data_IF_303241510812
#
_entry.id   IF_303241510812
#
_cell.length_a   1.000
_cell.length_b   1.000
_cell.length_c   1.000
_cell.angle_alpha   90.00
_cell.angle_beta   90.00
_cell.angle_gamma   90.00
#
_symmetry.space_group_name_H-M   'P 1'
#
loop_
_entity.id
_entity.type
_entity.pdbx_description
1 polymer ?
#
# COMPACT_ATOMS: atom_id res chain seq x y z
N UNK A 1 -0.62 -25.23 -8.96
CA UNK A 1 -0.21 -24.44 -8.10
C UNK A 1 -0.83 -24.14 -6.39
N UNK A 2 -0.45 -24.65 -5.42
CA UNK A 2 -0.57 -24.37 -4.17
C UNK A 2 -1.38 -22.93 -3.82
N UNK A 3 -2.36 -22.85 -3.49
CA UNK A 3 -3.44 -21.91 -2.92
C UNK A 3 -2.16 -20.90 -2.15
N UNK A 4 -1.36 -21.48 -1.53
CA UNK A 4 -0.45 -20.64 -0.70
C UNK A 4 0.67 -20.12 -1.72
N UNK A 5 0.67 -20.75 -2.35
CA UNK A 5 2.40 -20.79 -3.70
C UNK A 5 1.85 -19.17 -4.29
N UNK A 6 0.18 -19.14 -4.54
CA UNK A 6 -0.18 -18.02 -4.96
C UNK A 6 -0.13 -16.79 -4.85
N UNK A 7 -0.68 -17.05 -3.11
CA UNK A 7 -0.66 -15.69 -2.58
C UNK A 7 1.08 -15.02 -2.29
N UNK A 8 1.78 -15.94 -1.95
CA UNK A 8 3.06 -15.31 -1.71
C UNK A 8 3.41 -14.68 -2.77
N UNK A 9 3.24 -15.90 -4.39
CA UNK A 9 3.89 -14.61 -5.33
C UNK A 9 3.54 -13.87 -5.71
N UNK A 10 1.90 -13.28 -5.37
CA UNK A 10 1.44 -12.40 -5.79
C UNK A 10 1.29 -10.96 -4.45
N UNK A 11 2.21 -11.55 -3.32
CA UNK A 11 3.01 -10.67 -2.31
C UNK A 11 3.95 -10.24 -2.92
N UNK A 12 4.93 -11.04 -3.51
CA UNK A 12 6.44 -11.13 -3.90
C UNK A 12 6.54 -9.73 -5.17
N UNK A 13 5.11 -10.10 -5.65
CA UNK A 13 5.00 -9.47 -7.05
C UNK A 13 4.92 -8.03 -6.85
N UNK A 14 3.42 -7.55 -5.80
CA UNK A 14 3.73 -6.37 -5.31
C UNK A 14 5.09 -5.78 -4.71
N UNK A 15 5.59 -6.75 -4.04
CA UNK A 15 6.65 -5.83 -3.13
C UNK A 15 8.06 -5.63 -4.48
N UNK A 16 8.23 -6.25 -5.54
CA UNK A 16 9.20 -6.00 -7.03
C UNK A 16 8.21 -4.56 -7.87
N UNK A 17 6.87 -4.61 -7.70
CA UNK A 17 6.16 -3.98 -8.45
C UNK A 17 7.00 -2.23 -7.68
N UNK A 18 6.47 -2.37 -6.29
CA UNK A 18 7.20 -1.18 -5.26
C UNK A 18 8.18 -0.82 -5.74
N UNK A 19 9.40 -1.12 -5.71
CA UNK A 19 10.80 -1.21 -5.49
C UNK A 19 11.13 -0.72 -7.18
N UNK A 20 10.24 -1.22 -8.53
CA UNK A 20 10.48 -0.84 -9.46
C UNK A 20 9.90 0.33 -9.91
N UNK A 21 8.36 0.87 -9.32
CA UNK A 21 7.56 2.29 -9.86
C UNK A 21 8.08 2.97 -8.88
N UNK A 22 8.68 2.58 -7.41
CA UNK A 22 8.56 3.93 -6.32
C UNK A 22 9.79 5.14 -7.26
N UNK A 23 11.14 4.62 -7.87
CA UNK A 23 12.23 5.44 -8.21
C UNK A 23 11.61 5.59 -9.90
N UNK A 24 11.03 5.10 -10.49
CA UNK A 24 10.31 5.62 -11.84
C UNK A 24 9.24 7.03 -11.39
N UNK A 25 8.24 6.95 -10.61
CA UNK A 25 7.45 7.73 -10.19
C UNK A 25 8.28 9.05 -9.50
N UNK A 26 9.38 8.66 -8.56
CA UNK A 26 9.78 9.84 -8.00
C UNK A 26 10.88 10.58 -9.51
N UNK A 27 11.55 9.86 -10.45
CA UNK A 27 12.38 10.79 -10.99
C UNK A 27 11.08 11.53 -12.54
N UNK A 28 10.09 10.75 -12.51
CA UNK A 28 8.92 11.36 -13.44
C UNK A 28 8.65 12.66 -12.45
N UNK A 29 8.57 13.08 -11.20
CA UNK A 29 7.86 14.10 -10.36
C UNK A 29 9.29 15.56 -10.51
N UNK A 30 10.04 14.45 -10.36
CA UNK A 30 11.48 15.39 -10.37
C UNK A 30 11.41 16.87 -11.31
N UNK A 31 11.09 15.41 -12.92
CA UNK A 31 10.85 16.18 -14.11
C UNK A 31 10.05 17.49 -14.44
N UNK A 32 8.73 16.97 -13.37
CA UNK A 32 7.31 18.05 -13.74
C UNK A 32 7.67 18.72 -12.94
N UNK A 33 7.68 18.73 -11.84
CA UNK A 33 7.82 19.59 -10.48
C UNK A 33 8.90 20.00 -9.47
N UNK A 34 10.08 19.35 -10.12
CA UNK A 34 11.25 20.07 -9.63
C UNK A 34 12.17 19.30 -8.46
N UNK A 35 13.52 19.27 -8.44
CA UNK A 35 14.12 18.28 -7.73
C UNK A 35 13.58 17.56 -6.73
N UNK A 36 13.53 16.43 -5.82
CA UNK A 36 13.37 15.92 -5.13
C UNK A 36 14.73 15.82 -4.41
N UNK A 37 15.07 15.80 -2.76
CA UNK A 37 16.59 16.16 -2.39
C UNK A 37 16.59 14.66 -2.31
N UNK A 38 18.13 14.39 -2.42
CA UNK A 38 18.89 13.18 -2.81
C UNK A 38 18.67 11.48 -1.53
N UNK A 39 17.60 11.27 -0.83
CA UNK A 39 17.55 10.46 -0.29
C UNK A 39 16.53 8.87 -1.43
N UNK A 40 16.99 7.81 -0.76
CA UNK A 40 16.20 6.82 -1.78
C UNK A 40 14.70 7.07 -1.48
N UNK A 41 14.01 7.71 0.08
CA UNK A 41 13.06 8.12 0.49
C UNK A 41 13.08 9.46 0.45
N UNK A 42 14.00 10.11 0.56
CA UNK A 42 13.91 11.16 0.51
C UNK A 42 12.67 11.79 -0.06
N UNK A 43 12.31 12.91 0.77
CA UNK A 43 11.11 13.92 0.70
C UNK A 43 11.69 15.02 0.87
N UNK A 44 11.20 16.31 -0.37
CA UNK A 44 11.63 17.06 -0.04
C UNK A 44 10.27 18.02 0.40
N UNK A 45 9.55 17.28 0.63
CA UNK A 45 7.97 17.21 0.49
C UNK A 45 7.03 16.23 1.54
N UNK A 46 7.49 15.67 2.83
CA UNK A 46 7.19 15.11 3.90
C UNK A 46 5.77 14.49 3.17
N UNK A 47 4.39 15.59 3.29
CA UNK A 47 3.69 15.47 2.60
C UNK A 47 2.95 14.46 1.86
N UNK A 48 3.76 14.27 0.78
CA UNK A 48 3.48 13.12 -0.31
C UNK A 48 3.55 11.54 0.30
N UNK A 49 4.66 11.08 1.51
CA UNK A 49 4.78 10.15 2.16
C UNK A 49 3.54 9.65 2.30
N UNK A 50 2.87 10.66 3.24
CA UNK A 50 1.17 10.07 3.71
C UNK A 50 0.51 9.73 2.48
N UNK A 51 0.25 10.76 1.35
CA UNK A 51 -0.38 10.63 0.18
C UNK A 51 0.22 8.70 -0.54
N UNK A 52 1.37 8.47 -0.44
CA UNK A 52 1.63 7.14 -1.14
C UNK A 52 1.08 6.31 -0.61
N UNK A 53 2.08 6.49 0.96
CA UNK A 53 1.65 4.86 1.88
C UNK A 53 0.03 5.00 1.76
N UNK A 54 -0.99 6.23 2.06
CA UNK A 54 -2.64 5.66 1.53
C UNK A 54 -2.90 5.12 0.19
N UNK A 55 -2.36 5.50 -0.62
CA UNK A 55 -2.55 5.04 -2.31
C UNK A 55 -2.52 3.58 -1.92
N UNK A 56 -1.31 3.28 -1.15
CA UNK A 56 -0.55 1.80 -1.10
C UNK A 56 -1.53 1.05 -0.27
N UNK A 57 -2.09 1.12 0.83
CA UNK A 57 -2.42 1.04 1.67
C UNK A 57 -3.71 0.41 1.25
N UNK A 58 -4.50 1.05 0.46
CA UNK A 58 -5.52 1.09 0.22
C UNK A 58 -5.60 0.16 -1.24
N UNK A 59 -5.16 0.39 -2.27
CA UNK A 59 -4.91 -0.48 -3.63
C UNK A 59 -4.71 -1.75 -3.49
N UNK A 60 -3.57 -2.41 -2.09
CA UNK A 60 -3.03 -3.49 -2.12
C UNK A 60 -4.43 -4.31 -1.07
N UNK A 61 -4.74 -3.55 -0.43
CA UNK A 61 -6.15 -4.30 0.70
C UNK A 61 -7.28 -4.24 0.00
N UNK A 62 -7.24 -3.57 -1.69
CA UNK A 62 -8.70 -3.62 -2.21
C UNK A 62 -8.36 -4.84 -3.23
N UNK A 63 -6.76 -5.01 -3.63
CA UNK A 63 -6.80 -6.01 -4.50
C UNK A 63 -6.87 -7.31 -3.96
N UNK A 64 -5.87 -7.36 -2.74
CA UNK A 64 -6.14 -8.81 -1.77
C UNK A 64 -7.68 -9.29 -1.42
N UNK A 65 -8.22 -8.35 -1.38
CA UNK A 65 -9.88 -8.58 -1.06
C UNK A 65 -10.40 -8.94 -2.23
N UNK A 66 -10.21 -8.66 -3.57
CA UNK A 66 -11.34 -8.98 -4.67
C UNK A 66 -10.58 -10.09 -5.32
N UNK A 67 -9.10 -10.34 -5.33
CA UNK A 67 -8.53 -11.70 -6.15
C UNK A 67 -8.29 -12.89 -5.06
N UNK A 68 -8.46 -12.82 -3.55
CA UNK A 68 -8.03 -13.92 -2.88
C UNK A 68 -9.13 -13.96 -1.69
N UNK A 69 -9.65 -15.29 -1.98
CA UNK A 69 -11.11 -15.75 -1.37
C UNK A 69 -10.55 -16.41 0.26
N UNK A 70 -9.58 -16.85 0.48
CA UNK A 70 -9.45 -17.65 1.41
C UNK A 70 -7.74 -17.01 2.13
N UNK A 71 -8.13 -16.41 3.51
CA UNK A 71 -7.08 -16.27 4.48
C UNK A 71 -6.82 -14.41 3.71
N UNK A 72 -7.48 -13.59 3.37
CA UNK A 72 -7.18 -12.58 2.78
C UNK A 72 -6.69 -11.67 3.90
N UNK A 73 -7.55 -11.38 5.07
CA UNK A 73 -7.48 -10.47 6.11
C UNK A 73 -5.90 -10.84 6.39
N UNK A 74 -5.67 -12.36 6.90
CA UNK A 74 -3.95 -12.66 7.19
C UNK A 74 -3.32 -12.00 6.29
N UNK A 75 -3.32 -12.59 4.71
CA UNK A 75 -2.43 -11.70 4.23
C UNK A 75 -2.17 -9.68 4.16
N UNK A 76 -3.67 -9.35 3.98
CA UNK A 76 -3.57 -7.65 4.55
C UNK A 76 -2.69 -7.51 5.85
N UNK A 77 -2.95 -8.24 6.56
CA UNK A 77 -2.62 -8.12 8.22
C UNK A 77 -0.83 -8.23 8.13
N UNK A 78 -0.08 -10.08 7.85
CA UNK A 78 1.22 -9.64 7.04
C UNK A 78 1.58 -8.33 6.54
N UNK A 79 1.30 -8.24 5.75
CA UNK A 79 2.08 -6.90 4.50
C UNK A 79 1.80 -5.45 5.06
N UNK A 80 0.60 -5.07 5.71
CA UNK A 80 0.20 -3.51 6.48
C UNK A 80 1.31 -3.86 7.95
N UNK A 81 1.19 -5.14 7.98
CA UNK A 81 1.90 -5.24 9.61
C UNK A 81 3.60 -5.23 9.51
N UNK A 82 3.81 -5.42 8.04
CA UNK A 82 5.62 -5.22 7.48
C UNK A 82 5.72 -4.09 7.43
N UNK A 83 5.07 -2.92 6.69
CA UNK A 83 4.93 -1.99 6.65
C UNK A 83 5.19 -0.85 7.66
N UNK A 84 4.80 -1.33 9.06
CA UNK A 84 4.83 -0.56 10.49
C UNK A 84 5.69 -1.47 11.00
N UNK A 85 6.18 -2.54 10.75
CA UNK A 85 7.98 -3.13 11.47
C UNK A 85 9.06 -2.39 10.59
N UNK A 86 8.58 -2.12 9.69
CA UNK A 86 9.67 -0.81 8.86
C UNK A 86 9.85 0.22 9.61
N UNK A 87 8.95 1.01 10.18
CA UNK A 87 8.93 2.21 10.72
C UNK A 87 9.61 2.03 12.19
N UNK A 88 9.33 1.14 12.58
CA UNK A 88 9.98 0.39 14.03
C UNK A 88 11.37 0.53 13.69
N UNK A 89 11.78 -0.50 12.80
CA UNK A 89 13.32 -0.29 12.00
C UNK A 89 14.05 0.31 12.28
N UNK A 90 13.26 1.45 11.40
CA UNK A 90 13.54 2.96 11.24
C UNK A 90 13.21 3.64 12.49
N UNK A 91 13.23 3.67 13.60
CA UNK A 91 12.96 4.37 14.90
C UNK A 91 12.01 5.59 14.40
N UNK A 92 10.87 5.59 13.51
CA UNK A 92 10.27 6.33 13.05
C UNK A 92 8.81 6.40 13.80
N UNK A 93 8.72 7.05 15.41
CA UNK A 93 7.75 6.58 16.54
C UNK A 93 6.55 7.59 15.75
N UNK A 94 6.62 8.86 15.44
CA UNK A 94 5.85 9.81 14.67
C UNK A 94 4.98 8.99 13.33
N UNK A 95 6.19 8.63 12.38
CA UNK A 95 5.85 8.00 11.39
C UNK A 95 4.72 7.07 11.68
N UNK A 96 5.13 6.13 12.46
CA UNK A 96 4.13 4.41 12.56
C UNK A 96 2.86 5.26 13.29
N UNK A 97 2.85 6.18 13.56
CA UNK A 97 1.01 6.85 14.36
C UNK A 97 0.55 7.00 13.50
N UNK A 98 1.23 8.16 12.09
CA UNK A 98 0.52 8.55 11.13
C UNK A 98 0.27 7.34 10.20
N UNK A 99 1.10 6.77 9.71
CA UNK A 99 1.24 5.39 8.40
C UNK A 99 0.16 4.05 9.44
N UNK A 100 0.07 3.70 10.71
CA UNK A 100 -0.90 3.14 11.42
C UNK A 100 -2.14 3.68 11.72
N UNK A 101 -2.25 5.45 11.04
CA UNK A 101 -3.71 5.60 11.13
C UNK A 101 -4.54 6.44 9.74
N UNK A 102 -3.28 6.05 8.57
CA UNK A 102 -3.84 6.12 7.13
C UNK A 102 -3.67 4.85 6.92
N UNK A 103 -3.40 3.84 7.07
CA UNK A 103 -3.71 2.37 6.68
C UNK A 103 -5.28 1.77 7.16
N UNK A 104 -5.56 2.49 8.36
CA UNK A 104 -6.87 2.10 9.03
C UNK A 104 -8.03 2.74 8.11
N UNK A 105 -7.47 4.00 7.86
CA UNK A 105 -8.23 4.91 6.96
C UNK A 105 -8.39 4.18 5.53
N UNK A 106 -7.35 3.83 4.84
CA UNK A 106 -7.17 3.35 3.33
C UNK A 106 -8.08 1.97 3.70
N UNK A 107 -7.80 1.24 4.89
CA UNK A 107 -8.32 -0.33 4.50
C UNK A 107 -10.07 0.15 4.46
N UNK A 108 -10.55 1.18 5.33
CA UNK A 108 -12.10 1.27 5.75
C UNK A 108 -12.39 1.68 4.36
N UNK A 109 -11.39 2.50 3.38
CA UNK A 109 -11.77 3.17 2.07
C UNK A 109 -12.45 2.07 1.33
N UNK A 110 -11.28 0.59 1.31
CA UNK A 110 -11.35 -0.04 0.43
C UNK A 110 -12.79 -1.30 0.46
N UNK A 111 -12.73 -1.46 1.98
CA UNK A 111 -13.82 -1.92 2.39
C UNK A 111 -15.49 -1.58 2.41
N UNK A 112 -15.29 -0.15 1.90
CA UNK A 112 -16.49 0.80 1.37
C UNK A 112 -17.08 0.81 0.04
N UNK A 113 -15.65 0.52 -0.44
CA UNK A 113 -15.54 0.56 -2.48
C UNK A 113 -16.42 -0.65 -2.90
N UNK A 114 -15.63 -1.79 -2.11
CA UNK A 114 -16.01 -2.95 -2.24
C UNK A 114 -17.81 -3.11 -1.71
N UNK A 115 -18.35 -2.92 -0.78
CA UNK A 115 -19.47 -2.56 -0.53
C UNK A 115 -20.46 -1.93 -1.50
N UNK A 116 -20.11 -1.07 -1.78
CA UNK A 116 -20.81 -0.43 -3.17
C UNK A 116 -20.54 -1.00 -4.56
N UNK A 117 -19.51 -1.36 -4.77
CA UNK A 117 -18.83 -2.62 -6.11
C UNK A 117 -20.19 -3.47 -6.03
N UNK A 118 -20.41 -4.28 -4.95
CA UNK A 118 -21.16 -5.51 -4.46
C UNK A 118 -22.90 -5.06 -5.00
N UNK A 119 -22.95 -3.94 -4.16
CA UNK A 119 -24.39 -3.15 -4.30
C UNK A 119 -25.27 -3.03 -5.18
N UNK A 120 -24.13 -2.31 -6.45
CA UNK A 120 -24.62 -1.91 -7.80
C UNK A 120 -24.28 -3.10 -8.94
N UNK A 121 -23.60 -4.78 -8.46
CA UNK A 121 -23.54 -5.71 -8.99
C UNK A 121 -24.71 -6.84 -8.64
N UNK A 122 -25.77 -6.67 -7.80
CA UNK A 122 -26.59 -6.66 -7.22
C UNK A 122 -27.52 -6.50 -7.94
N UNK A 123 -28.09 -5.09 -8.34
CA UNK A 123 -29.03 -4.58 -8.81
C UNK A 123 -28.83 -4.64 -10.71
N UNK A 124 -27.95 -5.79 -11.11
CA UNK A 124 -27.75 -5.92 -12.72
C UNK A 124 -28.34 -7.38 -12.70
#
# INVERSE_FOLDING_TARGET
MSHKLKNFSFIAFAFILIILFTPLFGSLYDKYFGPVTSGFLGLSHPEYFEGFFMSYAFFMTLALTLFITKNKYKLIAIFLGSLLLFDIFLGSWEGLIIDFGTMVISWLLAQLGLFIYKSLKIKK
#
